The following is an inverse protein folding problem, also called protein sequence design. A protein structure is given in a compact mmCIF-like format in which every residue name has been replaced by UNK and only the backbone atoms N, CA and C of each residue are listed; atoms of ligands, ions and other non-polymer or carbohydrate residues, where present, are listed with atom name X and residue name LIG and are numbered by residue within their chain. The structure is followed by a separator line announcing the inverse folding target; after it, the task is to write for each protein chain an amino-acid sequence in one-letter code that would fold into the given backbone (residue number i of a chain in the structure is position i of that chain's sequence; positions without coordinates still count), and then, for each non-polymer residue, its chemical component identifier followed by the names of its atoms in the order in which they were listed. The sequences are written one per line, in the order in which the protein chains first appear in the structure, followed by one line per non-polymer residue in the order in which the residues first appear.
data_IF_769973490854
#
_entry.id   IF_769973490854
#
_cell.length_a   1.000
_cell.length_b   1.000
_cell.length_c   1.000
_cell.angle_alpha   90.00
_cell.angle_beta   90.00
_cell.angle_gamma   90.00
#
_symmetry.space_group_name_H-M   'P 1'
#
loop_
_entity.id
_entity.type
_entity.pdbx_description
1 polymer ?
#
# COMPACT_ATOMS: atom_id res chain seq x y z
N UNK A 1 6.14 -11.51 -15.30
CA UNK A 1 5.79 -10.89 -14.32
C UNK A 1 4.71 -11.69 -13.50
N UNK A 2 5.03 -12.06 -11.86
CA UNK A 2 4.12 -12.75 -10.98
C UNK A 2 2.58 -12.07 -10.54
N UNK A 3 1.86 -12.35 -9.91
CA UNK A 3 0.91 -11.82 -9.68
C UNK A 3 1.47 -11.00 -8.33
N UNK A 4 2.99 -11.43 -7.16
CA UNK A 4 3.33 -10.58 -6.54
C UNK A 4 4.18 -9.03 -6.78
N UNK A 5 4.68 -9.30 -8.10
CA UNK A 5 5.27 -8.02 -8.97
C UNK A 5 4.11 -7.28 -9.44
N UNK A 6 3.14 -7.67 -9.66
CA UNK A 6 1.62 -6.99 -10.12
C UNK A 6 1.33 -6.13 -8.90
N UNK A 7 1.35 -6.70 -7.50
CA UNK A 7 0.58 -6.00 -6.40
C UNK A 7 1.90 -4.92 -5.67
N UNK A 8 3.10 -5.07 -6.47
CA UNK A 8 3.60 -4.30 -5.39
C UNK A 8 3.41 -2.74 -6.55
N UNK A 9 3.48 -3.43 -7.48
CA UNK A 9 3.93 -2.01 -8.58
C UNK A 9 2.19 -1.45 -8.43
N UNK A 10 0.84 -2.03 -8.04
CA UNK A 10 -0.06 -1.24 -8.63
C UNK A 10 0.15 -0.34 -6.75
N UNK A 11 0.45 -0.77 -5.64
CA UNK A 11 0.65 -0.58 -4.23
C UNK A 11 0.86 0.69 -4.45
N UNK A 12 2.63 0.26 -5.36
CA UNK A 12 3.64 1.98 -5.16
C UNK A 12 3.30 2.67 -5.79
N UNK A 13 2.41 2.81 -7.09
CA UNK A 13 1.38 3.62 -7.90
C UNK A 13 -0.26 4.30 -7.37
N UNK A 14 -0.38 3.42 -6.45
CA UNK A 14 -1.60 3.82 -5.19
C UNK A 14 -0.85 5.14 -3.91
N UNK A 15 0.34 4.74 -3.39
CA UNK A 15 1.03 5.30 -2.34
C UNK A 15 1.17 6.45 -3.01
N UNK A 16 2.21 6.56 -3.99
CA UNK A 16 2.71 7.75 -5.17
C UNK A 16 1.58 8.59 -5.31
N UNK A 17 -0.12 8.42 -5.45
CA UNK A 17 -1.40 9.16 -5.83
C UNK A 17 -1.92 9.64 -4.83
N UNK A 18 -2.16 8.70 -3.89
CA UNK A 18 -2.92 8.85 -2.81
C UNK A 18 -2.68 8.79 -1.33
N UNK A 19 -1.10 8.18 -1.44
CA UNK A 19 -0.65 8.26 -0.21
C UNK A 19 -1.38 6.79 0.51
N UNK A 20 -2.49 6.64 0.65
CA UNK A 20 -3.76 5.98 1.10
C UNK A 20 -4.38 4.59 0.39
N UNK A 21 -4.73 3.95 0.15
CA UNK A 21 -5.82 2.65 -0.63
C UNK A 21 -6.34 1.81 0.39
N UNK A 22 -7.53 1.16 -0.15
CA UNK A 22 -8.50 -0.33 0.18
C UNK A 22 -7.73 -0.72 -0.67
N UNK A 23 -8.01 -2.59 -0.03
CA UNK A 23 -7.14 -3.64 -1.06
C UNK A 23 -9.13 -3.35 -2.69
N UNK A 24 -9.96 -2.67 -2.48
CA UNK A 24 -10.81 -2.34 -3.35
C UNK A 24 -10.35 -1.98 -4.61
N UNK A 25 -9.33 -0.51 -4.17
CA UNK A 25 -8.45 0.37 -4.89
C UNK A 25 -7.76 -0.38 -5.70
N UNK A 26 -7.29 -1.97 -5.71
CA UNK A 26 -6.13 -2.25 -6.68
C UNK A 26 -6.65 -3.24 -7.72
N UNK A 27 -6.49 -2.87 -9.08
CA UNK A 27 -7.09 -3.59 -9.88
C UNK A 27 -6.92 -5.27 -9.70
N UNK A 28 -7.21 -6.04 -8.64
CA UNK A 28 -7.45 -7.43 -8.39
C UNK A 28 -8.66 -8.12 -7.93
N UNK A 29 -9.25 -9.12 -8.31
CA UNK A 29 -9.83 -9.70 -8.73
C UNK A 29 -10.38 -10.71 -7.32
N UNK A 30 -11.39 -11.07 -6.77
CA UNK A 30 -11.56 -12.26 -5.16
C UNK A 30 -10.48 -13.13 -5.63
N UNK A 31 -10.34 -13.77 -6.16
CA UNK A 31 -9.66 -14.87 -6.29
C UNK A 31 -8.10 -14.58 -5.99
N UNK A 32 -7.75 -13.56 -6.14
CA UNK A 32 -6.28 -12.89 -6.09
C UNK A 32 -6.54 -12.95 -4.48
N UNK A 33 -7.04 -11.61 -4.01
CA UNK A 33 -7.26 -10.87 -2.97
C UNK A 33 -6.65 -11.65 -2.09
N UNK A 34 -6.72 -13.36 -1.56
CA UNK A 34 -5.60 -13.88 -0.76
C UNK A 34 -4.06 -13.70 -1.09
N UNK A 35 -3.88 -13.44 -1.82
CA UNK A 35 -2.43 -13.59 -2.37
C UNK A 35 -2.24 -12.21 -2.04
N UNK A 36 -2.76 -11.45 -2.80
CA UNK A 36 -2.86 -9.52 -2.51
C UNK A 36 -2.66 -9.14 -1.02
N UNK A 37 -3.35 -9.55 -0.26
CA UNK A 37 -3.52 -9.41 1.55
C UNK A 37 -1.93 -10.23 1.99
N UNK A 38 -1.97 -11.31 1.67
CA UNK A 38 -0.34 -12.06 2.15
C UNK A 38 1.08 -10.34 1.54
N UNK A 39 0.87 -10.53 0.35
CA UNK A 39 1.99 -9.57 -0.14
C UNK A 39 1.63 -8.38 0.84
N UNK A 40 0.38 -7.49 0.50
CA UNK A 40 0.05 -6.57 1.28
C UNK A 40 0.92 -6.34 3.02
N UNK A 41 0.57 -7.49 3.53
CA UNK A 41 1.17 -7.44 4.69
C UNK A 41 2.53 -7.85 4.94
N UNK A 42 3.33 -8.49 3.80
CA UNK A 42 5.02 -9.23 3.59
C UNK A 42 5.54 -7.24 3.65
N UNK A 43 4.69 -6.30 2.99
CA UNK A 43 5.15 -4.58 2.43
C UNK A 43 5.06 -3.99 3.92
N UNK A 44 4.42 -4.37 4.44
CA UNK A 44 3.73 -3.40 5.83
C UNK A 44 5.11 -4.12 7.11
N UNK A 45 5.32 -5.45 7.55
CA UNK A 45 6.54 -5.73 7.88
C UNK A 45 7.55 -5.08 7.34
N UNK A 46 7.91 -4.53 5.99
CA UNK A 46 8.92 -4.26 5.36
C UNK A 46 8.58 -2.90 5.77
N UNK A 47 8.08 -2.23 6.56
CA UNK A 47 7.79 -0.38 6.76
C UNK A 47 7.66 0.30 5.01
N UNK A 48 7.05 -0.48 4.33
CA UNK A 48 6.46 -0.05 3.08
C UNK A 48 5.09 0.72 3.07
N UNK A 49 4.28 -0.13 3.76
CA UNK A 49 2.98 -0.19 4.22
C UNK A 49 2.68 -0.06 5.54
N UNK A 50 1.45 0.99 5.73
CA UNK A 50 1.10 0.92 7.89
C UNK A 50 -0.56 1.09 7.62
N UNK A 51 -0.67 0.63 8.66
CA UNK A 51 -1.78 1.10 9.28
C UNK A 51 -1.89 1.53 10.57
N UNK A 52 -3.00 1.92 10.65
CA UNK A 52 -3.48 2.60 12.39
C UNK A 52 -3.73 1.05 13.06
N UNK A 53 -3.93 0.09 12.79
CA UNK A 53 -4.20 -1.03 13.61
C UNK A 53 -4.16 -2.32 12.66
N UNK A 54 -4.16 -3.50 13.19
CA UNK A 54 -4.06 -4.91 12.20
C UNK A 54 -5.22 -5.27 11.65
N UNK A 55 -6.84 -4.44 12.04
CA UNK A 55 -7.61 -4.49 11.46
C UNK A 55 -8.51 -4.05 10.94
N UNK A 56 -7.41 -2.63 10.51
CA UNK A 56 -7.77 -1.58 9.50
C UNK A 56 -7.61 -2.27 8.02
N UNK A 57 -8.90 -1.71 7.21
CA UNK A 57 -8.78 -1.82 6.04
C UNK A 57 -7.78 -0.99 4.94
N UNK A 58 -7.73 0.31 5.02
CA UNK A 58 -6.95 0.95 4.54
C UNK A 58 -5.35 0.99 5.18
N UNK A 59 -4.91 0.73 3.97
CA UNK A 59 -3.02 0.76 3.58
C UNK A 59 -2.55 2.26 3.73
N UNK A 60 -1.80 2.87 4.72
CA UNK A 60 -1.18 4.06 4.27
C UNK A 60 0.21 3.93 4.13
N UNK A 61 0.86 4.60 3.16
CA UNK A 61 2.51 5.19 3.32
C UNK A 61 3.41 4.91 4.66
N UNK A 62 3.84 3.76 4.22
CA UNK A 62 4.75 3.52 5.67
C UNK A 62 6.49 4.29 5.31
N UNK A 63 7.20 3.96 6.44
CA UNK A 63 8.05 4.68 6.51
C UNK A 63 9.65 4.61 5.07
N UNK A 64 9.59 3.36 4.72
CA UNK A 64 10.32 3.05 3.65
C UNK A 64 10.03 3.50 2.71
N UNK A 65 8.47 3.83 2.24
CA UNK A 65 8.03 3.86 1.04
C UNK A 65 8.36 5.94 1.06
N UNK A 66 8.18 6.31 2.14
CA UNK A 66 8.35 8.18 1.93
C UNK A 66 9.74 8.58 2.09
N UNK A 67 11.02 7.71 2.32
CA UNK A 67 12.23 8.01 1.67
C UNK A 67 12.54 7.76 0.61
N UNK A 68 11.59 6.83 -0.46
CA UNK A 68 11.94 5.99 -1.09
C UNK A 68 10.84 6.56 -2.81
N UNK A 69 9.28 6.74 -2.30
CA UNK A 69 8.25 7.38 -2.90
C UNK A 69 9.08 9.06 -2.62
N UNK A 70 9.37 9.77 -4.07
CA UNK A 70 9.74 11.35 -3.98
C UNK A 70 8.29 11.87 -3.95
N UNK A 71 7.53 11.96 -2.65
CA UNK A 71 6.31 12.85 -2.05
C UNK A 71 6.43 13.64 -1.40
N UNK A 72 5.55 14.76 -1.25
CA UNK A 72 6.04 15.63 -0.75
C UNK A 72 5.34 15.71 0.78
N UNK A 73 5.59 16.38 1.78
CA UNK A 73 5.35 16.34 3.08
C UNK A 73 3.58 16.58 3.57
N UNK A 74 3.19 17.30 2.11
CA UNK A 74 1.18 17.21 2.57
C UNK A 74 0.96 16.37 1.86
N UNK A 75 1.52 15.41 1.17
CA UNK A 75 0.91 14.00 0.36
C UNK A 75 1.07 13.28 1.63
N UNK A 76 2.00 12.94 2.06
CA UNK A 76 2.04 12.00 3.45
C UNK A 76 0.93 12.91 4.40
N UNK A 77 1.06 13.83 5.00
CA UNK A 77 -0.11 14.11 6.10
C UNK A 77 -1.19 14.03 5.21
N UNK A 78 -1.81 13.98 4.14
CA UNK A 78 -3.21 13.86 3.57
C UNK A 78 -3.23 12.46 3.96
N UNK A 79 -2.56 11.66 3.66
CA UNK A 79 -2.64 9.46 3.89
C UNK A 79 -2.92 9.93 5.74
N UNK A 80 -2.65 10.46 6.45
CA UNK A 80 -2.92 9.74 7.56
C UNK A 80 -3.78 11.18 8.26
N UNK A 81 -4.16 11.89 7.79
CA UNK A 81 -5.60 12.80 7.80
C UNK A 81 -6.80 12.53 7.45
#
# INVERSE_FOLDING_TARGET
MILRDQVWSACLLQLRKTGKFRLSDLPFNEEQHHTVRRVLREMETMDWLARENKRAATWRIGEEAKLHLNVSRDHIKQAWD
#
